data_IF_346689555168
#
_entry.id   IF_346689555168
#
_cell.length_a   1.000
_cell.length_b   1.000
_cell.length_c   1.000
_cell.angle_alpha   90.00
_cell.angle_beta   90.00
_cell.angle_gamma   90.00
#
_symmetry.space_group_name_H-M   'P 1'
#
loop_
_entity.id
_entity.type
_entity.pdbx_description
1 polymer ?
#
# COMPACT_ATOMS: atom_id res chain seq x y z
N UNK A 1 7.03 -7.88 11.89
CA UNK A 1 7.78 -7.27 10.15
C UNK A 1 6.59 -6.16 10.12
N UNK A 2 6.99 -4.98 9.16
CA UNK A 2 6.08 -3.95 8.92
C UNK A 2 5.93 -3.75 7.62
N UNK A 3 5.37 -3.71 6.91
CA UNK A 3 4.52 -3.64 5.94
C UNK A 3 4.00 -2.69 5.42
N UNK A 4 4.03 -2.01 3.47
CA UNK A 4 3.77 -0.66 3.75
C UNK A 4 2.86 -0.64 2.77
N UNK A 5 2.04 -0.24 1.92
CA UNK A 5 1.18 -0.51 0.51
C UNK A 5 0.75 0.70 -0.02
N UNK A 6 0.43 0.63 -1.20
CA UNK A 6 -0.51 1.83 -1.98
C UNK A 6 -1.15 0.55 -2.72
N UNK A 7 -2.91 1.14 -2.55
CA UNK A 7 -3.87 0.71 -2.94
C UNK A 7 -4.86 1.88 -4.25
N UNK A 8 -4.69 1.27 -5.20
CA UNK A 8 -5.06 2.43 -6.38
C UNK A 8 -5.97 1.33 -7.68
N UNK A 9 -7.17 1.65 -7.91
CA UNK A 9 -7.64 1.65 -8.86
C UNK A 9 -8.40 2.83 -9.86
N UNK A 10 -8.21 2.74 -11.14
CA UNK A 10 -8.80 3.88 -12.05
C UNK A 10 -9.96 3.56 -12.14
N UNK A 11 -11.06 2.14 -12.28
CA UNK A 11 -12.15 2.44 -12.51
C UNK A 11 -13.14 2.69 -11.23
N UNK A 12 -12.50 3.05 -10.18
CA UNK A 12 -13.41 3.68 -8.95
C UNK A 12 -12.37 3.16 -8.09
N UNK A 13 -13.69 3.89 -6.77
CA UNK A 13 -12.88 3.57 -5.49
C UNK A 13 -13.01 2.47 -4.88
N UNK A 14 -14.08 1.25 -5.31
CA UNK A 14 -14.22 -0.21 -4.18
C UNK A 14 -13.47 -0.69 -3.98
N UNK A 15 -12.23 -1.26 -5.16
CA UNK A 15 -11.54 -1.68 -5.00
C UNK A 15 -10.08 -1.08 -4.35
N UNK A 16 -10.05 -0.24 -4.55
CA UNK A 16 -8.98 0.93 -4.06
C UNK A 16 -9.33 0.15 -1.88
N UNK A 17 -10.34 0.62 -2.23
CA UNK A 17 -10.85 0.18 -0.12
C UNK A 17 -10.43 -1.07 -0.09
N UNK A 18 -10.98 -1.95 -0.42
CA UNK A 18 -11.45 -3.51 -0.61
C UNK A 18 -10.25 -3.89 -0.04
N UNK A 19 -9.09 -3.53 -1.69
CA UNK A 19 -7.63 -4.10 -0.95
C UNK A 19 -6.94 -3.21 -0.29
N UNK A 20 -7.56 -2.40 -0.04
CA UNK A 20 -6.41 -1.76 1.87
C UNK A 20 -7.19 -2.32 2.66
N UNK A 21 -8.65 -2.76 3.00
CA UNK A 21 -9.18 -3.28 4.13
C UNK A 21 -8.53 -4.96 4.23
N UNK A 22 -8.73 -5.62 2.95
CA UNK A 22 -8.04 -7.14 2.69
C UNK A 22 -6.57 -7.22 3.40
N UNK A 23 -5.84 -6.13 2.92
CA UNK A 23 -4.37 -6.11 2.78
C UNK A 23 -4.15 -5.70 4.71
N UNK A 24 -4.67 -4.88 4.74
CA UNK A 24 -4.43 -4.71 6.24
C UNK A 24 -5.15 -5.61 7.68
N UNK A 25 -6.38 -6.06 6.91
CA UNK A 25 -7.02 -7.03 7.95
C UNK A 25 -5.98 -8.43 7.80
N UNK A 26 -5.61 -9.12 6.56
CA UNK A 26 -4.65 -9.56 6.64
C UNK A 26 -3.64 -10.13 7.15
N UNK A 27 -2.61 -8.96 7.72
CA UNK A 27 -1.81 -8.75 7.58
C UNK A 27 -1.55 -8.47 9.59
N UNK A 28 -2.46 -7.92 9.87
CA UNK A 28 -3.29 -8.20 11.18
C UNK A 28 -3.39 -9.47 11.91
N UNK A 29 -3.87 -10.35 11.08
CA UNK A 29 -4.00 -11.83 11.36
C UNK A 29 -2.62 -12.98 11.21
N UNK A 30 -1.55 -11.99 10.74
CA UNK A 30 -0.18 -12.58 10.48
C UNK A 30 0.39 -12.39 11.87
N UNK A 31 0.47 -10.77 12.52
CA UNK A 31 0.80 -10.04 13.48
C UNK A 31 1.69 -9.20 12.93
N UNK A 32 1.73 -8.50 11.66
CA UNK A 32 2.07 -7.69 10.84
C UNK A 32 1.97 -6.54 11.16
N UNK A 33 2.74 -5.52 11.46
CA UNK A 33 2.60 -3.96 10.98
C UNK A 33 2.12 -3.65 10.00
N UNK A 34 1.23 -3.00 9.43
CA UNK A 34 0.62 -2.30 8.43
C UNK A 34 0.16 -0.92 8.19
N UNK A 35 0.32 -0.63 7.00
CA UNK A 35 0.08 0.98 6.59
C UNK A 35 -0.20 1.01 5.00
N UNK A 36 -1.54 1.48 4.23
CA UNK A 36 -2.04 1.25 3.41
C UNK A 36 -2.43 2.70 3.55
N UNK A 37 -1.51 3.25 2.18
CA UNK A 37 -1.90 4.28 1.58
C UNK A 37 -3.24 3.80 0.56
N UNK A 38 -4.26 4.77 0.16
CA UNK A 38 -5.23 4.75 -0.03
C UNK A 38 -5.50 5.78 -2.04
N UNK A 39 -5.01 5.76 -2.99
CA UNK A 39 -5.20 6.93 -4.32
C UNK A 39 -6.65 6.42 -4.77
N UNK A 40 -7.69 6.68 -4.23
CA UNK A 40 -8.92 6.20 -5.11
C UNK A 40 -9.55 7.67 -5.53
N UNK A 41 -10.40 7.96 -5.11
CA UNK A 41 -11.08 9.70 -5.05
C UNK A 41 -10.67 10.68 -4.18
N UNK A 42 -9.62 10.67 -3.62
CA UNK A 42 -8.37 11.27 -2.58
C UNK A 42 -7.82 10.45 -2.47
N UNK A 43 -6.35 10.91 -1.54
CA UNK A 43 -5.47 9.80 -0.87
C UNK A 43 -5.33 10.30 0.10
N UNK A 44 -5.27 8.93 0.80
CA UNK A 44 -5.66 8.64 2.33
C UNK A 44 -4.49 8.19 3.20
N UNK A 45 -4.25 8.43 4.29
CA UNK A 45 -3.28 7.25 5.15
C UNK A 45 -1.84 7.62 4.14
N UNK A 46 -1.50 8.78 3.55
CA UNK A 46 -0.08 9.11 3.15
C UNK A 46 1.20 8.32 3.92
N UNK A 47 1.95 7.41 2.96
CA UNK A 47 3.03 7.01 3.56
C UNK A 47 4.03 8.12 3.92
N UNK A 48 4.56 7.97 5.04
CA UNK A 48 5.61 9.21 5.18
C UNK A 48 6.64 8.76 4.89
N UNK A 49 7.98 9.06 5.20
CA UNK A 49 9.41 8.63 4.61
C UNK A 49 9.77 7.54 5.64
N UNK A 50 9.46 7.54 6.92
CA UNK A 50 9.73 6.86 8.24
C UNK A 50 8.79 5.55 7.96
N UNK A 51 7.54 5.57 8.08
CA UNK A 51 7.07 4.50 7.19
C UNK A 51 7.55 3.49 6.40
N UNK A 52 8.25 4.20 5.10
CA UNK A 52 8.97 3.61 4.28
C UNK A 52 10.41 3.24 4.64
N UNK A 53 10.98 4.43 5.25
CA UNK A 53 12.54 3.42 5.84
C UNK A 53 12.33 2.30 6.88
N UNK A 54 11.14 2.33 7.75
CA UNK A 54 10.88 1.37 8.60
C UNK A 54 10.40 0.05 7.76
N UNK A 55 9.87 -0.06 7.04
CA UNK A 55 9.12 -0.96 6.20
C UNK A 55 10.12 -2.11 5.77
N UNK A 56 9.94 -3.28 5.94
CA UNK A 56 10.52 -4.72 5.78
C UNK A 56 9.88 -5.14 3.82
N UNK A 57 8.50 -4.83 3.56
CA UNK A 57 8.36 -5.20 2.33
C UNK A 57 7.33 -4.00 2.13
N UNK A 58 7.58 -3.59 0.80
CA UNK A 58 5.93 -2.64 -0.11
C UNK A 58 5.08 -3.22 -0.84
N UNK A 59 3.86 -3.18 -0.91
CA UNK A 59 2.48 -3.93 -1.68
C UNK A 59 2.40 -2.89 -2.46
N UNK A 60 2.82 -3.27 -3.51
CA UNK A 60 1.75 -1.86 -4.58
C UNK A 60 0.69 -2.97 -5.28
N UNK A 61 -0.53 -2.43 -4.79
CA UNK A 61 -1.54 -2.81 -5.59
C UNK A 61 -2.45 -2.46 -6.24
N UNK A 62 -1.84 -2.05 -7.41
CA UNK A 62 -2.41 -0.81 -8.47
C UNK A 62 -2.39 -1.14 -9.83
N UNK A 63 -3.90 -0.73 -10.27
CA UNK A 63 -4.20 -0.76 -11.89
C UNK A 63 -3.80 0.34 -12.36
N UNK A 64 -2.97 1.24 -11.79
CA UNK A 64 -2.26 2.63 -12.49
C UNK A 64 -0.98 2.61 -12.25
N UNK A 65 -0.15 3.44 -13.19
CA UNK A 65 0.83 3.88 -12.89
C UNK A 65 0.97 4.79 -11.70
N UNK A 66 2.17 5.03 -10.78
CA UNK A 66 1.85 5.82 -9.51
C UNK A 66 3.71 5.76 -9.24
N UNK A 67 4.19 6.74 -8.96
CA UNK A 67 5.38 7.26 -8.42
C UNK A 67 5.89 6.35 -7.63
N UNK A 68 7.25 5.78 -7.59
CA UNK A 68 7.52 4.19 -6.92
C UNK A 68 8.98 5.20 -6.85
N UNK A 69 9.20 6.09 -6.78
CA UNK A 69 10.77 6.97 -6.48
C UNK A 69 11.03 6.69 -4.81
N UNK A 70 9.59 7.18 -4.29
CA UNK A 70 10.00 7.27 -2.76
C UNK A 70 10.01 5.36 -2.42
N UNK A 71 10.21 4.23 -3.10
CA UNK A 71 10.77 3.36 -2.89
C UNK A 71 11.47 2.70 -3.30
N UNK A 72 12.36 3.28 -3.61
CA UNK A 72 13.71 2.61 -3.90
C UNK A 72 14.34 2.56 -3.10
N UNK A 73 14.97 0.98 -3.55
CA UNK A 73 16.00 0.16 -2.69
C UNK A 73 15.28 -0.80 -1.57
N UNK A 74 13.70 -0.76 -1.94
CA UNK A 74 12.82 -1.81 -0.89
C UNK A 74 12.41 -2.46 -1.70
N UNK A 75 12.11 -3.90 -1.06
CA UNK A 75 11.68 -4.95 -1.61
C UNK A 75 10.17 -5.10 -1.80
N UNK A 76 9.60 -4.47 -2.82
CA UNK A 76 8.29 -4.13 -4.01
C UNK A 76 7.72 -5.32 -4.41
N UNK A 77 7.01 -6.03 -3.99
CA UNK A 77 5.79 -6.65 -4.33
C UNK A 77 4.22 -5.74 -5.41
N UNK A 78 4.29 -6.31 -6.72
CA UNK A 78 3.37 -5.00 -7.67
C UNK A 78 2.47 -6.41 -7.81
N UNK A 79 0.88 -6.05 -7.56
CA UNK A 79 -0.20 -6.80 -7.67
C UNK A 79 -1.48 -6.18 -8.51
N UNK A 80 -2.16 -7.08 -9.36
CA UNK A 80 -3.38 -5.93 -10.14
C UNK A 80 -4.38 -6.64 -9.15
#
# INVERSE_FOLDING_TARGET
>A
MKIVGVTACPTGIAHTYMSAEKLTMTAEELGYEVKIETQGAKIENILTKEDIETADYVILAVDKEIDTSRFAGKKIKRVS
#
